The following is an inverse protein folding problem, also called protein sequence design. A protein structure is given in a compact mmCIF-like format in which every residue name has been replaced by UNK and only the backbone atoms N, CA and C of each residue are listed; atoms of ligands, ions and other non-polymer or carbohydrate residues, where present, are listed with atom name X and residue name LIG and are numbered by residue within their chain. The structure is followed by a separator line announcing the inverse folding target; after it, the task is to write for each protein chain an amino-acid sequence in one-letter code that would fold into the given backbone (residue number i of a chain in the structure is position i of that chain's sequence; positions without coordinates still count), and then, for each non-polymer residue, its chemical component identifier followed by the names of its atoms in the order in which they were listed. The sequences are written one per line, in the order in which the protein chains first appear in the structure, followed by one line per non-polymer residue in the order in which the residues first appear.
data_IF_263135170878
#
_entry.id   IF_263135170878
#
_cell.length_a   1.000
_cell.length_b   1.000
_cell.length_c   1.000
_cell.angle_alpha   90.00
_cell.angle_beta   90.00
_cell.angle_gamma   90.00
#
_symmetry.space_group_name_H-M   'P 1'
#
loop_
_entity.id
_entity.type
_entity.pdbx_description
1 polymer ?
#
# COMPACT_ATOMS: atom_id res chain seq x y z
N UNK A 1 58.96 -50.17 37.93
CA UNK A 1 58.88 -50.82 37.04
C UNK A 1 58.08 -51.09 36.05
N UNK A 2 58.45 -51.20 34.28
CA UNK A 2 58.24 -51.17 33.15
C UNK A 2 57.28 -50.26 32.78
N UNK A 3 57.83 -49.39 32.12
CA UNK A 3 57.33 -48.63 31.01
C UNK A 3 56.57 -49.39 29.70
N UNK A 4 55.79 -49.53 29.29
CA UNK A 4 55.11 -49.68 27.55
C UNK A 4 54.95 -48.57 27.22
N UNK A 5 55.85 -48.03 25.66
CA UNK A 5 55.14 -47.47 24.64
C UNK A 5 54.81 -48.05 24.19
N UNK A 6 53.41 -46.86 23.69
CA UNK A 6 52.52 -47.07 22.84
C UNK A 6 52.92 -46.56 21.62
N UNK A 7 52.91 -46.88 20.18
CA UNK A 7 53.51 -46.08 18.66
C UNK A 7 52.05 -45.48 18.48
N UNK A 8 52.77 -44.75 17.85
CA UNK A 8 51.35 -43.82 17.12
C UNK A 8 51.24 -44.09 15.68
N UNK A 9 50.38 -44.87 15.28
CA UNK A 9 49.89 -45.00 13.45
C UNK A 9 49.35 -43.97 13.15
N UNK A 10 49.54 -43.09 12.40
CA UNK A 10 49.62 -41.97 11.52
C UNK A 10 49.12 -42.79 10.07
N UNK A 11 47.76 -41.94 10.39
CA UNK A 11 46.92 -42.74 9.01
C UNK A 11 46.36 -41.20 8.34
N UNK A 12 47.31 -41.40 7.44
CA UNK A 12 47.31 -39.98 6.26
C UNK A 12 45.90 -39.86 5.40
N UNK A 13 44.97 -39.22 5.81
CA UNK A 13 43.71 -38.82 5.12
C UNK A 13 43.89 -38.35 4.10
N UNK A 14 44.02 -38.44 2.93
CA UNK A 14 43.71 -38.19 1.71
C UNK A 14 42.75 -37.07 1.41
N UNK A 15 42.64 -36.52 1.49
CA UNK A 15 41.65 -35.30 0.69
C UNK A 15 41.73 -34.95 -0.50
N UNK A 16 40.42 -36.13 -0.90
CA UNK A 16 40.29 -35.66 -2.52
C UNK A 16 39.17 -34.55 -2.60
N UNK A 17 39.22 -33.39 -3.49
CA UNK A 17 39.08 -32.02 -3.37
C UNK A 17 37.76 -32.54 -4.47
N UNK A 18 36.95 -32.73 -4.07
CA UNK A 18 35.58 -32.72 -5.07
C UNK A 18 35.31 -31.48 -5.54
N UNK A 19 36.07 -31.29 -6.66
CA UNK A 19 35.46 -29.89 -7.19
C UNK A 19 34.22 -30.24 -7.95
N UNK A 20 33.33 -30.31 -7.38
CA UNK A 20 31.95 -29.58 -7.39
C UNK A 20 31.75 -28.28 -8.34
N UNK A 21 31.96 -28.14 -9.51
CA UNK A 21 31.84 -27.42 -10.55
C UNK A 21 29.91 -27.32 -10.95
N UNK A 22 29.54 -26.30 -9.60
CA UNK A 22 28.25 -26.17 -9.90
C UNK A 22 27.68 -24.49 -10.37
N UNK A 23 27.33 -24.36 -12.14
CA UNK A 23 27.51 -22.99 -12.14
C UNK A 23 26.28 -22.85 -11.87
N UNK A 24 26.02 -22.24 -10.27
CA UNK A 24 24.77 -21.74 -10.09
C UNK A 24 24.34 -20.61 -11.05
N UNK A 25 23.69 -21.12 -12.12
CA UNK A 25 22.80 -19.93 -13.19
C UNK A 25 22.23 -19.25 -12.03
N UNK A 26 22.54 -17.95 -11.21
CA UNK A 26 22.12 -16.82 -10.54
C UNK A 26 20.68 -16.72 -11.28
N UNK A 27 19.53 -17.31 -10.93
CA UNK A 27 18.24 -16.94 -10.95
C UNK A 27 18.24 -15.54 -10.80
N UNK A 28 17.84 -14.41 -11.49
CA UNK A 28 17.47 -13.42 -10.94
C UNK A 28 16.68 -13.12 -10.37
N UNK A 29 16.08 -12.76 -8.91
CA UNK A 29 15.13 -12.55 -8.34
C UNK A 29 14.10 -11.74 -8.96
N UNK A 30 12.99 -12.31 -8.25
CA UNK A 30 11.60 -11.49 -9.61
C UNK A 30 11.24 -10.16 -8.78
N UNK A 31 11.32 -10.53 -7.25
CA UNK A 31 11.13 -9.16 -6.34
C UNK A 31 11.86 -8.07 -6.67
N UNK A 32 13.41 -8.27 -7.46
CA UNK A 32 14.08 -7.33 -7.32
C UNK A 32 14.99 -7.34 -8.73
N UNK A 33 13.81 -7.88 -9.80
CA UNK A 33 13.51 -6.94 -11.27
C UNK A 33 12.50 -5.98 -11.18
N UNK A 34 12.96 -5.46 -12.27
CA UNK A 34 11.61 -3.98 -12.76
C UNK A 34 10.95 -4.62 -13.21
N UNK A 35 9.95 -3.58 -13.01
CA UNK A 35 8.56 -3.64 -12.94
C UNK A 35 8.12 -2.19 -14.05
N UNK A 36 7.10 -2.14 -14.76
CA UNK A 36 6.50 -0.66 -15.23
C UNK A 36 5.19 -1.26 -15.13
N UNK A 37 4.32 0.23 -14.72
CA UNK A 37 2.88 0.28 -14.89
C UNK A 37 2.75 1.33 -15.65
N UNK A 38 1.73 1.23 -16.99
CA UNK A 38 1.16 1.79 -18.05
C UNK A 38 0.70 2.83 -17.73
N UNK A 39 0.47 4.36 -17.86
CA UNK A 39 0.16 5.56 -17.67
C UNK A 39 -0.20 6.25 -19.13
N UNK A 40 -1.36 7.18 -19.25
CA UNK A 40 -1.25 8.11 -20.50
C UNK A 40 0.12 8.90 -20.79
N UNK A 41 0.47 9.31 -19.64
CA UNK A 41 1.83 10.29 -19.87
C UNK A 41 3.19 9.72 -19.93
N UNK A 42 2.78 7.98 -20.09
CA UNK A 42 4.29 7.41 -20.28
C UNK A 42 4.42 6.34 -18.93
N UNK A 43 4.98 5.22 -19.90
CA UNK A 43 5.15 4.19 -18.07
C UNK A 43 6.16 4.66 -17.54
N UNK A 44 5.20 4.32 -15.93
CA UNK A 44 6.30 4.28 -14.80
C UNK A 44 6.82 3.25 -14.52
N UNK A 45 8.13 3.60 -14.35
CA UNK A 45 9.21 2.47 -14.09
C UNK A 45 9.56 2.11 -12.43
N UNK A 46 9.56 1.08 -11.99
CA UNK A 46 9.52 0.78 -11.05
C UNK A 46 11.32 0.39 -10.71
N UNK A 47 12.40 0.47 -10.37
CA UNK A 47 13.59 -0.41 -9.76
C UNK A 47 13.47 -2.04 -9.38
N UNK A 48 11.91 -2.12 -8.62
CA UNK A 48 11.94 -3.47 -8.23
C UNK A 48 10.55 -3.37 -8.32
N UNK A 49 10.03 -4.87 -7.82
CA UNK A 49 8.31 -4.77 -7.48
C UNK A 49 8.41 -5.18 -5.59
N UNK A 50 9.06 -3.84 -4.86
CA UNK A 50 8.50 -4.17 -3.71
C UNK A 50 8.02 -2.42 -3.14
N UNK A 51 6.20 -2.57 -2.94
CA UNK A 51 5.84 -1.23 -2.72
C UNK A 51 5.21 -1.50 -1.14
N UNK A 52 5.68 0.00 -0.67
CA UNK A 52 5.53 0.15 0.95
C UNK A 52 4.00 1.11 0.90
N UNK A 53 2.68 -0.06 1.32
CA UNK A 53 1.84 0.29 1.62
C UNK A 53 1.49 1.33 2.04
N UNK A 54 0.44 2.51 2.28
CA UNK A 54 0.16 3.34 2.70
C UNK A 54 -0.17 2.90 4.16
N UNK A 55 -0.20 3.74 5.43
CA UNK A 55 0.02 3.83 6.17
C UNK A 55 -0.54 5.34 7.48
N UNK A 56 -1.53 5.42 8.03
CA UNK A 56 -1.65 6.63 8.34
C UNK A 56 -0.64 6.94 9.36
N UNK A 57 -0.18 7.80 10.26
CA UNK A 57 0.66 8.41 10.68
C UNK A 57 -0.16 9.13 12.32
N UNK A 58 -1.70 9.67 11.61
CA UNK A 58 -1.99 10.27 12.50
C UNK A 58 -1.21 11.87 13.10
N UNK A 59 -0.59 12.44 12.19
CA UNK A 59 0.35 13.12 13.04
C UNK A 59 0.33 14.21 12.23
N UNK A 60 -1.01 14.61 11.08
CA UNK A 60 -1.26 16.22 10.85
C UNK A 60 -1.32 17.27 11.56
N UNK A 61 -1.26 18.05 11.32
CA UNK A 61 -2.33 19.65 11.89
C UNK A 61 -3.05 20.08 10.97
N UNK A 62 -4.35 19.66 11.40
CA UNK A 62 -5.86 20.05 10.63
C UNK A 62 -5.37 19.97 9.07
N UNK A 63 -4.94 18.92 8.65
CA UNK A 63 -4.50 18.20 7.26
C UNK A 63 -3.57 18.62 6.87
N UNK A 64 -2.33 19.57 7.65
CA UNK A 64 -1.23 19.78 7.18
C UNK A 64 -0.42 18.82 7.27
N UNK A 65 0.59 18.16 6.57
CA UNK A 65 1.65 17.97 6.79
C UNK A 65 2.58 18.66 7.47
N UNK A 66 3.48 17.89 8.67
CA UNK A 66 4.44 18.38 9.79
C UNK A 66 5.57 17.55 9.49
N UNK A 67 6.75 18.25 10.33
CA UNK A 67 7.83 17.29 10.09
C UNK A 67 8.01 16.07 10.73
N UNK A 68 7.00 15.25 11.17
CA UNK A 68 6.54 13.70 11.34
C UNK A 68 6.76 13.31 10.00
N UNK A 69 5.62 13.65 9.25
CA UNK A 69 5.67 13.21 7.78
C UNK A 69 7.36 13.54 6.66
N UNK A 70 8.06 14.18 7.23
CA UNK A 70 9.06 14.75 6.52
C UNK A 70 10.14 13.28 6.97
N UNK A 71 10.35 13.36 8.55
CA UNK A 71 11.19 12.27 8.77
C UNK A 71 10.71 11.11 8.96
N UNK A 72 9.34 10.67 8.39
CA UNK A 72 8.60 9.40 7.79
C UNK A 72 8.94 9.33 6.86
N UNK A 73 8.67 9.88 5.84
CA UNK A 73 8.58 9.93 4.44
C UNK A 73 10.61 10.05 4.11
N UNK A 74 11.48 10.34 4.52
CA UNK A 74 12.76 10.21 4.17
C UNK A 74 13.32 9.19 4.45
N UNK A 75 12.87 8.49 5.88
CA UNK A 75 12.59 7.05 5.69
C UNK A 75 12.46 5.94 5.40
N UNK A 76 11.52 6.29 4.35
CA UNK A 76 10.56 5.32 3.54
C UNK A 76 11.26 5.22 2.17
N UNK A 77 11.62 6.59 1.92
CA UNK A 77 12.31 7.20 0.32
C UNK A 77 13.73 5.84 0.62
N UNK A 78 14.39 6.21 1.59
CA UNK A 78 15.71 5.84 1.53
C UNK A 78 15.78 3.81 1.86
N UNK A 79 14.59 3.88 1.91
CA UNK A 79 14.73 2.20 1.98
C UNK A 79 15.32 1.05 1.12
N UNK A 80 15.19 1.58 -0.16
CA UNK A 80 15.21 0.36 -1.67
C UNK A 80 13.99 0.15 -1.67
N UNK A 81 12.93 0.27 -1.28
CA UNK A 81 11.57 -0.02 -2.06
C UNK A 81 11.52 0.31 -3.66
N UNK A 82 10.86 -0.33 -4.61
CA UNK A 82 10.32 0.74 -5.56
C UNK A 82 9.47 1.29 -6.06
N UNK A 83 8.76 1.49 -5.00
CA UNK A 83 7.51 2.37 -5.08
C UNK A 83 6.87 2.50 -3.15
N UNK A 84 7.27 4.36 -3.17
CA UNK A 84 6.45 4.43 -1.82
C UNK A 84 4.76 4.97 -2.03
N UNK A 85 3.44 4.43 -1.18
CA UNK A 85 2.72 5.07 -1.60
C UNK A 85 2.63 5.67 0.05
N UNK A 86 2.40 7.43 -0.19
CA UNK A 86 1.83 8.00 1.01
C UNK A 86 0.61 7.47 1.50
N UNK A 87 0.29 8.20 2.71
CA UNK A 87 -0.69 7.15 3.79
C UNK A 87 -2.30 7.89 3.29
N UNK A 88 -3.37 7.58 3.92
CA UNK A 88 -4.62 7.97 3.34
C UNK A 88 -4.86 9.15 3.80
N UNK A 89 -5.19 10.11 2.41
CA UNK A 89 -5.10 11.37 2.68
C UNK A 89 -6.28 11.92 2.14
N UNK A 90 -7.46 12.69 2.84
CA UNK A 90 -8.64 12.77 2.85
C UNK A 90 -9.03 14.00 1.86
N UNK A 91 -9.73 13.72 1.14
CA UNK A 91 -10.16 14.35 -0.31
C UNK A 91 -10.98 15.72 0.46
N UNK A 92 -11.92 15.68 1.45
CA UNK A 92 -12.20 16.80 2.30
C UNK A 92 -12.11 16.72 3.51
N UNK A 93 -12.51 17.55 4.17
CA UNK A 93 -12.20 17.91 5.97
C UNK A 93 -12.64 16.54 6.79
N UNK A 94 -13.90 16.48 6.26
CA UNK A 94 -15.15 15.51 7.41
C UNK A 94 -14.42 14.09 6.86
N UNK A 95 -13.88 14.03 5.67
CA UNK A 95 -13.41 13.01 5.24
C UNK A 95 -12.20 12.06 5.95
N UNK A 96 -11.25 12.61 6.97
CA UNK A 96 -10.79 12.35 8.06
C UNK A 96 -10.77 11.43 8.53
N UNK A 97 -9.84 10.41 8.72
CA UNK A 97 -10.40 9.17 9.87
C UNK A 97 -10.44 9.76 11.05
N UNK A 98 -9.11 10.57 11.58
CA UNK A 98 -9.20 11.62 12.64
C UNK A 98 -8.71 12.95 12.71
N UNK A 99 -8.56 13.81 13.22
CA UNK A 99 -8.14 14.95 13.75
C UNK A 99 -7.03 14.81 12.91
N UNK A 100 -5.57 14.06 13.43
CA UNK A 100 -4.56 13.99 13.01
C UNK A 100 -4.24 13.23 12.02
N UNK A 101 -5.18 12.94 10.56
CA UNK A 101 -5.08 12.72 9.67
C UNK A 101 -4.41 13.68 8.18
N UNK A 102 -3.73 13.18 6.58
CA UNK A 102 -3.43 13.80 6.17
C UNK A 102 -4.22 14.27 5.49
N UNK A 103 -4.74 15.71 4.80
CA UNK A 103 -5.58 16.39 3.74
C UNK A 103 -5.02 16.85 2.51
N UNK A 104 -5.87 16.85 1.38
CA UNK A 104 -4.87 17.16 0.12
C UNK A 104 -6.33 18.33 -0.17
N UNK A 105 -7.43 19.01 0.50
CA UNK A 105 -8.51 19.34 -0.14
C UNK A 105 -8.84 20.52 -0.65
N UNK A 106 -7.77 21.83 0.17
CA UNK A 106 -7.07 23.24 -0.16
C UNK A 106 -5.52 23.33 -0.31
N UNK A 107 -5.71 24.45 -0.47
CA UNK A 107 -3.92 25.20 -0.90
C UNK A 107 -3.43 25.27 0.81
N UNK A 108 -3.67 25.47 1.68
CA UNK A 108 -3.13 24.91 2.92
C UNK A 108 -2.35 23.52 3.00
N UNK A 109 -3.17 22.55 3.23
CA UNK A 109 -2.92 21.50 2.95
C UNK A 109 -2.38 20.89 1.64
N UNK A 110 -2.19 21.33 0.49
CA UNK A 110 -1.45 21.29 -0.55
C UNK A 110 -0.08 21.63 -0.28
N UNK A 111 0.29 22.69 0.08
CA UNK A 111 1.25 23.31 0.17
C UNK A 111 2.71 22.26 1.26
N UNK A 112 1.90 22.45 2.79
CA UNK A 112 1.96 21.85 3.29
C UNK A 112 2.96 20.34 3.16
N UNK A 113 1.93 19.31 2.19
CA UNK A 113 2.31 18.43 1.72
C UNK A 113 3.12 18.32 0.93
N UNK A 114 3.34 19.50 -0.07
CA UNK A 114 4.74 19.50 -1.15
C UNK A 114 5.82 19.93 -0.19
N UNK A 115 5.76 20.98 0.75
CA UNK A 115 6.98 21.31 1.36
C UNK A 115 7.55 19.87 1.89
N UNK A 116 6.86 19.12 2.71
CA UNK A 116 7.62 18.11 3.27
C UNK A 116 7.80 17.13 2.07
N UNK A 117 6.99 16.93 1.05
CA UNK A 117 7.34 16.03 0.35
C UNK A 117 8.62 16.29 -0.30
N UNK A 118 8.84 17.31 -1.20
CA UNK A 118 9.92 18.00 -1.79
C UNK A 118 11.53 18.29 -1.35
N UNK A 119 11.35 18.48 -0.14
CA UNK A 119 12.35 18.00 1.46
C UNK A 119 13.00 16.49 1.22
N UNK A 120 12.07 15.70 2.01
CA UNK A 120 12.21 14.57 1.91
C UNK A 120 12.88 13.70 0.59
N UNK A 121 12.32 14.28 -0.95
CA UNK A 121 12.84 14.00 -2.12
C UNK A 121 14.40 13.79 -2.39
N UNK A 122 14.99 15.59 -1.71
CA UNK A 122 15.87 15.69 -1.48
C UNK A 122 17.46 15.09 -1.01
N UNK A 123 16.85 14.33 0.15
CA UNK A 123 17.64 13.41 1.04
C UNK A 123 17.38 12.25 0.83
N UNK A 124 16.67 11.58 -0.60
CA UNK A 124 16.34 10.33 -0.68
C UNK A 124 17.01 10.27 -2.57
N UNK A 125 17.61 8.56 -2.49
CA UNK A 125 17.24 8.17 -3.54
C UNK A 125 16.39 8.71 -5.02
N UNK A 126 16.07 8.53 -5.88
CA UNK A 126 14.64 8.83 -6.92
C UNK A 126 14.04 7.42 -6.46
N UNK A 127 12.71 7.57 -5.87
CA UNK A 127 11.93 6.18 -5.90
C UNK A 127 10.44 7.23 -6.37
N UNK A 128 9.68 6.60 -7.08
CA UNK A 128 8.87 6.64 -7.35
C UNK A 128 7.63 7.16 -6.45
N UNK A 129 6.52 8.26 -6.27
CA UNK A 129 5.87 8.42 -4.63
C UNK A 129 4.07 8.49 -5.39
N UNK A 130 3.42 7.78 -5.12
CA UNK A 130 2.33 7.13 -4.53
C UNK A 130 1.39 8.00 -3.91
N UNK A 131 0.46 8.51 -3.87
CA UNK A 131 -1.04 9.08 -2.54
C UNK A 131 -2.11 8.27 -2.98
N UNK A 132 -2.47 7.61 -1.79
CA UNK A 132 -3.83 7.20 -1.43
C UNK A 132 -4.85 8.36 -1.02
N UNK A 133 -5.47 8.45 -2.02
CA UNK A 133 -6.66 9.22 -1.79
C UNK A 133 -7.75 8.47 -0.94
N UNK A 134 -8.60 9.27 0.01
CA UNK A 134 -9.49 9.05 0.88
C UNK A 134 -10.72 9.38 1.23
N UNK A 135 -12.02 8.77 1.45
CA UNK A 135 -13.04 9.78 2.81
C UNK A 135 -12.96 8.70 3.60
N UNK A 136 -13.01 8.66 4.74
CA UNK A 136 -13.20 7.73 5.94
C UNK A 136 -14.83 7.58 5.88
N UNK A 137 -15.75 7.98 5.14
CA UNK A 137 -17.17 8.02 5.38
C UNK A 137 -17.98 7.61 7.32
N UNK A 138 -18.58 6.29 7.30
CA UNK A 138 -19.32 6.50 8.84
C UNK A 138 -17.91 5.82 10.00
N UNK A 139 -16.67 5.74 9.26
CA UNK A 139 -15.61 5.71 10.09
C UNK A 139 -14.62 7.13 10.34
N UNK A 140 -14.77 8.00 10.07
CA UNK A 140 -14.20 9.04 10.23
C UNK A 140 -14.62 10.32 11.61
N UNK A 141 -14.53 11.02 11.66
CA UNK A 141 -13.93 11.12 13.36
C UNK A 141 -13.73 10.67 14.51
N UNK A 142 -12.60 9.47 13.92
CA UNK A 142 -12.41 8.51 15.51
C UNK A 142 -11.19 9.44 16.02
N UNK A 143 -10.81 8.79 17.14
CA UNK A 143 -9.62 9.01 18.17
C UNK A 143 -8.52 7.82 17.22
N UNK A 144 -7.33 8.61 17.58
CA UNK A 144 -5.79 7.48 16.55
C UNK A 144 -5.95 6.02 17.51
N UNK A 145 -5.07 5.13 16.46
CA UNK A 145 -5.57 4.08 17.10
C UNK A 145 -4.86 3.84 18.92
N UNK A 146 -4.20 4.60 18.99
CA UNK A 146 -3.74 4.61 20.18
C UNK A 146 -3.88 5.27 21.35
N UNK A 147 -4.96 5.86 21.11
CA UNK A 147 -6.50 6.84 21.84
C UNK A 147 -7.20 6.29 21.70
N UNK A 148 -7.46 4.47 21.60
CA UNK A 148 -8.41 3.68 21.30
C UNK A 148 -9.15 3.48 20.10
N UNK A 149 -9.22 4.55 19.22
CA UNK A 149 -10.03 4.27 18.06
C UNK A 149 -11.24 4.85 17.93
N UNK A 150 -12.35 4.94 18.95
CA UNK A 150 -13.41 5.11 19.46
C UNK A 150 -13.53 6.08 18.25
N UNK A 151 -15.09 6.35 18.22
CA UNK A 151 -15.65 7.80 17.54
C UNK A 151 -15.40 8.91 18.53
N UNK A 152 -15.47 10.19 17.90
CA UNK A 152 -14.88 11.14 19.02
C UNK A 152 -16.47 12.43 18.58
N UNK A 153 -16.94 12.30 20.12
CA UNK A 153 -17.75 13.47 20.30
C UNK A 153 -17.61 15.03 19.59
N UNK A 154 -18.19 15.86 19.60
CA UNK A 154 -17.83 17.59 19.78
C UNK A 154 -17.10 18.21 20.29
N UNK A 155 -17.32 17.76 21.54
CA UNK A 155 -16.53 18.23 22.76
C UNK A 155 -14.99 17.76 22.69
N UNK A 156 -14.16 16.27 22.08
CA UNK A 156 -13.27 15.73 21.95
C UNK A 156 -12.69 16.63 20.08
N UNK A 157 -13.56 17.41 19.54
CA UNK A 157 -12.65 17.52 18.23
C UNK A 157 -13.36 16.74 17.25
N UNK A 158 -14.44 16.07 17.64
CA UNK A 158 -15.43 15.13 16.56
C UNK A 158 -16.03 16.07 15.75
N UNK A 159 -16.37 15.56 14.64
CA UNK A 159 -17.18 15.68 14.02
C UNK A 159 -18.28 14.46 13.33
N UNK A 160 -19.69 14.92 12.62
CA UNK A 160 -20.94 14.52 12.26
C UNK A 160 -19.95 13.05 10.87
N UNK A 161 -20.20 12.37 11.04
CA UNK A 161 -19.70 11.32 10.33
C UNK A 161 -20.80 11.16 8.71
N UNK A 162 -20.62 11.13 7.70
CA UNK A 162 -21.49 10.94 6.44
C UNK A 162 -21.35 9.22 5.78
N UNK A 163 -22.32 8.72 5.07
CA UNK A 163 -22.25 7.29 4.64
C UNK A 163 -23.39 6.91 3.49
N UNK A 164 -23.34 6.31 2.92
CA UNK A 164 -24.34 5.74 2.11
C UNK A 164 -25.60 5.65 3.09
N UNK A 165 -25.68 5.04 3.92
CA UNK A 165 -26.57 4.81 4.54
C UNK A 165 -26.21 5.17 5.96
N UNK A 166 -27.59 5.52 6.88
CA UNK A 166 -27.61 5.93 8.43
C UNK A 166 -27.60 5.02 8.89
N UNK A 167 -26.43 4.03 9.02
CA UNK A 167 -25.78 3.02 9.57
C UNK A 167 -24.54 3.15 10.23
N UNK A 168 -24.10 3.22 11.70
CA UNK A 168 -23.27 3.44 12.10
C UNK A 168 -22.23 2.26 12.32
N UNK A 169 -20.51 2.26 12.04
CA UNK A 169 -20.30 1.29 11.74
C UNK A 169 -20.18 0.71 13.44
N UNK A 170 -20.26 0.59 14.45
CA UNK A 170 -20.60 0.13 15.97
C UNK A 170 -22.13 0.22 16.28
N UNK A 171 -22.46 -0.14 16.50
CA UNK A 171 -24.04 -0.40 17.21
C UNK A 171 -24.11 0.87 18.33
N UNK A 172 -23.00 1.08 18.67
CA UNK A 172 -22.88 1.86 20.31
C UNK A 172 -22.41 3.50 19.67
N UNK A 173 -22.33 3.57 17.90
CA UNK A 173 -22.24 4.82 17.46
C UNK A 173 -23.66 5.86 16.95
N UNK A 174 -23.08 7.32 16.69
CA UNK A 174 -24.18 7.76 16.77
C UNK A 174 -24.04 7.51 14.87
N UNK A 175 -25.42 7.12 14.52
CA UNK A 175 -25.52 7.04 12.56
C UNK A 175 -25.22 8.28 12.03
N UNK A 176 -24.46 7.62 11.13
CA UNK A 176 -23.59 9.08 10.06
C UNK A 176 -24.73 9.59 9.28
N UNK A 177 -24.88 10.60 8.62
CA UNK A 177 -25.76 11.28 8.42
C UNK A 177 -25.56 10.79 6.34
N UNK A 178 -26.57 10.57 6.05
CA UNK A 178 -26.96 9.66 4.69
C UNK A 178 -26.20 10.83 3.64
N UNK A 179 -25.85 10.50 2.44
CA UNK A 179 -25.42 11.04 1.52
C UNK A 179 -26.64 11.46 0.35
N UNK A 180 -26.90 12.70 0.43
CA UNK A 180 -27.44 13.15 -0.58
C UNK A 180 -27.02 13.08 -2.26
N UNK A 181 -27.92 12.98 -3.44
CA UNK A 181 -26.98 13.44 -4.87
C UNK A 181 -26.31 14.79 -4.70
N UNK A 182 -26.37 15.73 -4.08
CA UNK A 182 -25.61 16.85 -4.26
C UNK A 182 -24.60 16.80 -3.50
N UNK A 183 -24.46 16.05 -2.37
CA UNK A 183 -23.26 15.81 -1.59
C UNK A 183 -22.42 14.24 -2.23
N UNK A 184 -23.17 13.69 -3.04
CA UNK A 184 -22.10 12.48 -3.63
C UNK A 184 -21.31 13.24 -5.12
N UNK A 185 -21.91 14.41 -5.47
CA UNK A 185 -21.21 15.21 -6.54
C UNK A 185 -20.42 15.91 -5.69
N UNK A 186 -20.23 16.66 -4.43
CA UNK A 186 -19.29 17.36 -3.65
C UNK A 186 -17.98 16.69 -3.74
N UNK A 187 -18.47 15.06 -3.31
CA UNK A 187 -17.83 14.28 -3.25
C UNK A 187 -16.74 13.58 -4.14
N UNK A 188 -17.36 13.28 -5.10
CA UNK A 188 -16.54 12.78 -6.66
C UNK A 188 -16.12 14.51 -6.50
N UNK A 189 -16.12 15.81 -6.59
CA UNK A 189 -15.53 16.39 -7.40
C UNK A 189 -14.23 17.05 -6.42
N UNK A 190 -14.29 16.41 -4.72
CA UNK A 190 -13.48 16.91 -4.11
C UNK A 190 -12.17 15.59 -4.47
N UNK A 191 -12.56 14.68 -4.77
CA UNK A 191 -11.36 13.00 -5.80
C UNK A 191 -10.64 13.54 -6.89
N UNK A 192 -11.48 14.41 -7.32
CA UNK A 192 -11.22 15.02 -8.90
C UNK A 192 -10.00 15.78 -8.86
N UNK A 193 -10.16 16.84 -7.52
CA UNK A 193 -9.75 18.13 -7.51
C UNK A 193 -8.37 17.74 -6.49
N UNK A 194 -8.36 17.10 -5.19
CA UNK A 194 -7.31 16.53 -4.85
C UNK A 194 -6.01 15.22 -6.08
N UNK A 195 -6.90 14.85 -7.10
CA UNK A 195 -5.73 14.07 -8.02
C UNK A 195 -5.31 15.11 -8.66
N UNK A 196 -5.65 16.14 -9.34
CA UNK A 196 -5.31 17.21 -9.72
C UNK A 196 -4.40 17.90 -9.28
N UNK A 197 -4.74 18.13 -7.32
CA UNK A 197 -3.07 18.71 -6.74
C UNK A 197 -1.89 17.51 -6.60
N UNK A 198 -2.95 16.59 -6.76
CA UNK A 198 -1.33 15.62 -6.45
C UNK A 198 -0.82 15.47 -7.99
N UNK A 199 -1.42 15.59 -8.93
CA UNK A 199 -0.46 15.44 -10.27
C UNK A 199 0.55 16.84 -10.31
N UNK A 200 0.26 18.03 -10.00
CA UNK A 200 0.64 19.34 -9.80
C UNK A 200 1.95 19.13 -9.07
N UNK A 201 2.12 18.19 -7.82
CA UNK A 201 3.24 18.04 -7.17
C UNK A 201 3.95 17.46 -7.97
N UNK A 202 3.77 17.01 -8.93
CA UNK A 202 4.71 15.81 -9.44
C UNK A 202 4.45 14.69 -8.73
N UNK A 203 3.44 14.35 -7.90
CA UNK A 203 3.19 12.93 -7.61
C UNK A 203 2.77 11.63 -9.16
N UNK A 204 3.58 10.83 -8.97
CA UNK A 204 3.22 10.22 -10.48
C UNK A 204 2.52 8.81 -10.36
N UNK A 205 1.16 8.54 -9.12
CA UNK A 205 0.60 7.46 -9.20
C UNK A 205 -0.14 7.90 -8.00
N UNK A 206 -1.61 8.02 -8.15
CA UNK A 206 -2.72 7.91 -7.28
C UNK A 206 -3.58 6.63 -7.58
N UNK A 207 -3.81 6.16 -6.06
CA UNK A 207 -4.85 5.13 -5.41
C UNK A 207 -5.56 5.43 -5.00
N UNK A 208 -6.75 5.00 -5.50
CA UNK A 208 -8.20 5.67 -4.89
C UNK A 208 -8.41 4.71 -3.47
N UNK A 209 -8.42 4.79 -2.00
CA UNK A 209 -9.07 3.89 -1.44
C UNK A 209 -10.47 3.75 -1.21
N UNK A 210 -10.93 2.72 -1.61
CA UNK A 210 -12.01 1.59 -1.92
C UNK A 210 -11.99 0.52 -1.05
N UNK A 211 -11.33 0.04 -0.03
CA UNK A 211 -11.17 -0.71 0.98
C UNK A 211 -11.32 -0.69 2.64
N UNK A 212 -11.43 -0.85 3.43
CA UNK A 212 -11.67 -1.86 4.77
C UNK A 212 -12.30 -0.81 5.49
N UNK A 213 -13.67 -0.65 4.97
CA UNK A 213 -14.75 0.22 5.36
C UNK A 213 -14.85 1.47 5.37
N UNK A 214 -14.24 1.95 4.50
CA UNK A 214 -14.34 3.36 4.16
C UNK A 214 -15.15 3.60 3.18
N UNK A 215 -15.64 5.08 2.67
CA UNK A 215 -16.45 5.24 2.22
C UNK A 215 -17.07 4.97 1.17
N UNK A 216 -15.80 4.36 -0.39
CA UNK A 216 -16.16 3.75 -1.25
C UNK A 216 -16.06 2.55 -1.24
N UNK A 217 -15.45 1.69 -0.31
CA UNK A 217 -16.01 0.23 0.44
C UNK A 217 -17.51 -0.03 1.09
N UNK A 218 -17.97 1.21 1.61
CA UNK A 218 -19.39 1.42 2.11
C UNK A 218 -20.55 1.44 1.04
N UNK A 219 -20.24 1.84 -0.17
CA UNK A 219 -20.88 1.69 -1.49
C UNK A 219 -21.20 0.24 -1.87
N UNK A 220 -19.73 -0.38 -1.85
CA UNK A 220 -19.73 -1.82 -2.30
C UNK A 220 -20.53 -2.72 -1.58
N UNK A 221 -20.37 -2.44 -0.07
CA UNK A 221 -20.86 -3.53 0.37
C UNK A 221 -22.05 -3.74 0.64
N UNK A 222 -22.95 -4.59 0.42
CA UNK A 222 -24.40 -4.71 0.89
C UNK A 222 -25.19 -4.41 2.41
N UNK A 223 -23.90 -4.97 3.26
CA UNK A 223 -23.90 -4.80 4.71
C UNK A 223 -24.33 -3.31 5.00
N UNK A 224 -23.08 -2.43 4.58
CA UNK A 224 -23.52 -0.86 4.80
C UNK A 224 -24.03 -0.16 3.79
N UNK A 225 -24.28 -0.81 2.36
CA UNK A 225 -25.61 0.39 1.79
C UNK A 225 -26.70 -0.06 1.26
N UNK A 226 -27.67 0.44 2.07
CA UNK A 226 -29.11 0.15 2.17
C UNK A 226 -29.76 1.10 1.49
N UNK A 227 -29.28 1.50 0.32
CA UNK A 227 -29.75 2.63 -0.32
C UNK A 227 -30.98 1.95 -1.58
N UNK A 228 -32.30 2.78 -1.91
CA UNK A 228 -33.12 2.16 -2.75
C UNK A 228 -32.86 2.96 -3.92
N UNK A 229 -32.17 3.71 -4.25
CA UNK A 229 -31.95 4.58 -5.68
C UNK A 229 -31.27 4.21 -6.43
N UNK A 230 -29.90 4.90 -7.32
CA UNK A 230 -29.15 4.50 -8.31
C UNK A 230 -28.23 3.56 -7.81
N UNK A 231 -27.56 3.85 -6.13
CA UNK A 231 -26.67 3.88 -5.74
C UNK A 231 -26.80 2.87 -4.83
N UNK A 232 -27.66 1.85 -4.54
CA UNK A 232 -28.02 0.69 -3.80
C UNK A 232 -28.62 -0.39 -4.48
N UNK A 233 -28.76 -1.54 -3.67
CA UNK A 233 -29.09 -2.61 -3.98
C UNK A 233 -28.58 -3.34 -5.20
N UNK A 234 -28.76 -3.41 -6.27
CA UNK A 234 -27.92 -4.19 -7.03
C UNK A 234 -26.25 -4.29 -7.06
N UNK A 235 -25.34 -4.81 -7.80
CA UNK A 235 -24.06 -4.44 -8.19
C UNK A 235 -23.03 -3.63 -8.53
N UNK A 236 -24.43 -2.99 -9.70
CA UNK A 236 -24.63 -2.60 -11.24
C UNK A 236 -24.26 -1.01 -10.21
N UNK A 237 -25.69 -1.15 -9.22
CA UNK A 237 -25.93 0.75 -8.15
C UNK A 237 -24.49 0.63 -7.21
N UNK A 238 -24.38 -0.11 -6.26
CA UNK A 238 -23.42 -0.06 -5.78
C UNK A 238 -22.24 0.14 -6.25
N UNK A 239 -21.48 -0.25 -7.47
CA UNK A 239 -20.30 0.18 -7.68
C UNK A 239 -20.40 1.48 -8.06
N UNK A 240 -21.57 1.71 -8.80
CA UNK A 240 -21.76 3.03 -9.87
C UNK A 240 -20.82 4.08 -9.34
N UNK A 241 -20.58 4.73 -7.80
CA UNK A 241 -20.42 5.74 -7.22
C UNK A 241 -18.62 5.75 -7.42
N UNK A 242 -18.41 4.42 -7.45
CA UNK A 242 -16.70 4.38 -7.51
C UNK A 242 -16.53 4.78 -9.11
N UNK A 243 -17.31 4.00 -10.09
CA UNK A 243 -17.14 4.29 -11.34
C UNK A 243 -16.90 5.60 -11.28
N UNK A 244 -18.47 6.14 -11.53
CA UNK A 244 -18.03 7.48 -11.67
C UNK A 244 -16.77 8.46 -10.99
N UNK A 245 -16.43 8.33 -9.99
CA UNK A 245 -14.96 8.88 -9.18
C UNK A 245 -13.74 8.43 -10.08
N UNK A 246 -14.22 7.46 -10.47
CA UNK A 246 -12.46 7.00 -10.94
C UNK A 246 -12.69 7.30 -12.10
N UNK A 247 -13.57 6.98 -13.60
CA UNK A 247 -13.71 7.94 -14.42
C UNK A 247 -13.47 9.69 -14.56
N UNK A 248 -14.10 9.95 -13.53
CA UNK A 248 -13.91 11.38 -13.33
C UNK A 248 -12.57 12.08 -13.09
N UNK A 249 -11.43 11.10 -12.02
CA UNK A 249 -10.25 11.07 -12.21
C UNK A 249 -9.23 10.94 -13.08
N UNK A 250 -9.66 9.75 -13.87
CA UNK A 250 -9.01 9.23 -15.01
C UNK A 250 -8.90 10.35 -15.96
N UNK A 251 -10.42 10.85 -15.85
CA UNK A 251 -10.12 12.23 -17.61
C UNK A 251 -9.21 13.41 -16.45
N UNK A 252 -8.85 13.46 -15.69
CA UNK A 252 -7.82 14.42 -15.44
C UNK A 252 -6.63 14.19 -15.09
N UNK A 253 -6.39 13.16 -14.03
CA UNK A 253 -5.09 12.31 -14.04
C UNK A 253 -4.39 11.77 -14.71
N UNK A 254 -3.14 12.22 -15.34
CA UNK A 254 -2.27 11.35 -16.62
C UNK A 254 -1.02 10.32 -15.82
N UNK A 255 -1.49 10.12 -14.48
CA UNK A 255 0.04 9.63 -14.35
C UNK A 255 -0.71 7.96 -14.18
N UNK A 256 -0.05 7.08 -13.39
CA UNK A 256 -0.79 5.71 -12.74
C UNK A 256 -2.19 6.27 -12.15
N UNK A 257 -3.00 5.49 -12.40
CA UNK A 257 -4.10 5.45 -11.62
C UNK A 257 -4.99 4.00 -11.62
N UNK A 258 -4.91 3.75 -10.00
CA UNK A 258 -5.28 2.80 -9.53
C UNK A 258 -6.16 2.68 -8.37
N UNK A 259 -6.68 1.45 -7.76
CA UNK A 259 -7.79 1.20 -6.62
C UNK A 259 -7.29 0.41 -5.66
N UNK A 260 -7.42 0.66 -4.49
CA UNK A 260 -6.99 -0.61 -3.25
C UNK A 260 -8.63 -0.70 -2.49
N UNK A 261 -8.56 -2.13 -2.89
CA UNK A 261 -10.12 -2.93 -3.03
C UNK A 261 -9.91 -3.89 -1.44
N UNK A 262 -11.28 -4.00 -0.71
CA UNK A 262 -11.34 -4.92 0.01
C UNK A 262 -12.55 -5.92 -0.70
N UNK A 263 -11.31 -7.09 -0.89
CA UNK A 263 -12.15 -8.42 -1.64
C UNK A 263 -12.96 -9.25 -1.41
N UNK A 264 -13.06 -9.34 0.16
CA UNK A 264 -14.38 -9.81 0.77
C UNK A 264 -14.24 -9.14 2.43
N UNK A 265 -15.60 -8.80 2.70
CA UNK A 265 -15.95 -8.38 3.96
C UNK A 265 -16.00 -9.43 5.01
N UNK A 266 -15.79 -10.99 5.19
CA UNK A 266 -15.66 -11.80 5.44
C UNK A 266 -16.99 -11.89 6.53
N UNK A 267 -18.33 -11.78 5.80
CA UNK A 267 -19.14 -11.75 6.41
C UNK A 267 -20.31 -12.27 5.32
N UNK A 268 -20.88 -12.84 6.16
CA UNK A 268 -22.10 -14.15 5.06
C UNK A 268 -22.94 -12.55 4.60
N UNK A 269 -23.50 -12.54 3.12
CA UNK A 269 -24.63 -11.78 2.51
C UNK A 269 -23.60 -10.03 2.63
N UNK A 270 -22.13 -10.26 2.49
CA UNK A 270 -21.16 -9.52 2.50
C UNK A 270 -20.66 -9.26 0.79
N UNK A 271 -19.70 -8.34 0.91
CA UNK A 271 -19.53 -7.83 -0.23
C UNK A 271 -18.12 -9.31 -0.99
N UNK A 272 -17.99 -9.70 -2.05
CA UNK A 272 -17.13 -10.99 -1.97
C UNK A 272 -15.93 -10.73 -3.29
N UNK A 273 -15.24 -11.84 -3.26
CA UNK A 273 -14.03 -11.51 -4.09
C UNK A 273 -14.99 -11.60 -5.59
N UNK A 274 -15.62 -12.22 -6.01
CA UNK A 274 -15.93 -12.65 -7.56
C UNK A 274 -16.49 -11.04 -8.07
N UNK A 275 -17.14 -10.65 -6.98
CA UNK A 275 -17.70 -8.83 -7.54
C UNK A 275 -16.46 -8.09 -7.40
N UNK A 276 -15.55 -8.56 -6.56
CA UNK A 276 -14.06 -7.26 -6.71
C UNK A 276 -13.80 -7.94 -8.11
N UNK A 277 -13.71 -8.76 -8.37
CA UNK A 277 -13.05 -9.12 -9.51
C UNK A 277 -13.55 -8.78 -10.88
N UNK A 278 -14.83 -8.97 -10.95
CA UNK A 278 -16.15 -8.12 -11.79
C UNK A 278 -16.04 -6.48 -11.80
N UNK A 279 -15.82 -6.23 -10.35
CA UNK A 279 -15.55 -4.38 -10.66
C UNK A 279 -14.20 -4.06 -11.17
N UNK A 280 -13.60 -5.15 -11.31
CA UNK A 280 -12.06 -4.65 -11.75
C UNK A 280 -11.75 -4.96 -12.85
N UNK A 281 -12.83 -5.69 -13.41
CA UNK A 281 -13.03 -5.66 -15.21
C UNK A 281 -13.57 -4.51 -15.53
N UNK A 282 -14.39 -3.58 -14.83
CA UNK A 282 -15.50 -2.81 -15.46
C UNK A 282 -14.01 -1.51 -14.75
N UNK A 283 -13.45 -1.53 -14.19
CA UNK A 283 -12.13 -0.51 -14.00
C UNK A 283 -10.80 -0.35 -14.94
N UNK A 284 -10.55 -1.72 -15.12
CA UNK A 284 -10.10 -1.80 -16.54
C UNK A 284 -10.02 -0.89 -17.52
N UNK A 285 -11.82 -1.23 -18.01
CA UNK A 285 -12.07 -0.45 -19.11
C UNK A 285 -12.14 0.54 -18.97
N UNK A 286 -11.93 1.59 -18.13
CA UNK A 286 -12.38 2.63 -17.15
C UNK A 286 -10.74 3.22 -17.13
N UNK A 287 -9.72 2.75 -17.49
CA UNK A 287 -8.40 2.53 -17.42
C UNK A 287 -7.64 2.76 -16.34
N UNK A 288 -7.96 1.73 -15.48
CA UNK A 288 -7.26 1.21 -14.36
C UNK A 288 -5.73 0.70 -14.97
N UNK A 289 -4.91 1.32 -14.26
CA UNK A 289 -3.03 0.71 -14.25
C UNK A 289 -3.11 -0.47 -13.09
N UNK A 290 -3.77 -0.99 -11.92
CA UNK A 290 -3.64 -1.73 -11.58
C UNK A 290 -4.49 -1.77 -9.87
N UNK A 291 -4.45 -3.12 -9.69
CA UNK A 291 -5.89 -2.85 -8.22
C UNK A 291 -4.82 -3.59 -7.17
N UNK A 292 -4.25 -2.94 -5.94
CA UNK A 292 -4.30 -3.13 -4.82
C UNK A 292 -4.80 -3.79 -3.75
N UNK A 293 -4.58 -5.39 -3.71
CA UNK A 293 -6.15 -6.16 -3.15
C UNK A 293 -6.06 -6.27 -2.04
N UNK A 294 -6.35 -6.04 -0.73
CA UNK A 294 -7.03 -5.93 0.79
C UNK A 294 -8.01 -6.74 1.13
N UNK A 295 -8.57 -6.86 2.39
CA UNK A 295 -9.72 -7.41 2.81
C UNK A 295 -10.55 -6.90 4.06
N UNK A 296 -11.51 -7.15 4.21
CA UNK A 296 -11.82 -6.74 5.48
C UNK A 296 -12.45 -5.25 5.74
N UNK A 297 -12.75 -5.06 7.12
CA UNK A 297 -12.61 -3.75 7.60
C UNK A 297 -14.29 -3.10 7.70
N UNK A 298 -15.06 -3.66 6.93
CA UNK A 298 -16.52 -2.76 6.86
C UNK A 298 -17.52 -3.35 7.98
N UNK A 299 -17.14 -4.21 8.47
CA UNK A 299 -18.32 -4.78 9.71
C UNK A 299 -17.30 -5.24 10.98
N UNK A 300 -17.57 -5.00 12.09
CA UNK A 300 -17.08 -5.48 13.40
C UNK A 300 -17.22 -7.03 13.48
N UNK A 301 -18.48 -7.66 12.98
CA UNK A 301 -18.49 -8.95 12.74
C UNK A 301 -17.64 -9.76 12.06
N UNK A 302 -16.74 -9.20 11.10
CA UNK A 302 -15.63 -9.69 10.12
C UNK A 302 -15.48 -11.10 11.00
N UNK A 303 -14.93 -12.42 10.48
CA UNK A 303 -14.27 -13.72 10.71
C UNK A 303 -13.08 -13.65 9.59
N UNK A 304 -12.05 -13.46 10.22
CA UNK A 304 -10.84 -13.27 9.45
C UNK A 304 -10.16 -14.62 9.51
N UNK A 305 -10.03 -15.07 8.62
CA UNK A 305 -8.99 -16.20 8.68
C UNK A 305 -7.26 -15.62 8.48
N UNK A 306 -6.98 -15.09 9.14
CA UNK A 306 -5.74 -14.01 9.64
C UNK A 306 -4.63 -15.80 9.37
N UNK A 307 -3.90 -15.47 8.75
CA UNK A 307 -2.43 -16.40 8.49
C UNK A 307 -1.80 -15.60 7.69
N UNK A 308 -0.02 -16.37 6.94
CA UNK A 308 0.88 -15.61 6.11
C UNK A 308 -0.24 -16.37 4.51
N UNK A 309 0.08 -14.99 4.08
CA UNK A 309 -0.32 -14.64 2.48
C UNK A 309 -2.10 -14.47 2.67
N UNK A 310 -2.82 -14.79 3.30
CA UNK A 310 -3.96 -15.22 3.71
C UNK A 310 -5.07 -13.95 2.11
N UNK A 311 -4.45 -13.03 1.95
CA UNK A 311 -4.87 -12.06 0.92
C UNK A 311 -4.75 -12.05 -0.19
N UNK A 312 -3.53 -12.79 -0.42
CA UNK A 312 -2.85 -13.34 -1.67
C UNK A 312 -3.84 -14.23 -3.17
N UNK A 313 -4.76 -15.08 -2.59
CA UNK A 313 -5.61 -16.05 -3.25
C UNK A 313 -6.60 -14.96 -4.11
N UNK A 314 -6.89 -13.63 -3.43
CA UNK A 314 -7.50 -12.76 -3.66
C UNK A 314 -7.38 -11.75 -4.38
N UNK A 315 -5.49 -11.28 -4.74
CA UNK A 315 -5.41 -11.22 -5.35
C UNK A 315 -4.74 -11.53 -6.85
N UNK A 316 -4.84 -12.91 -6.75
CA UNK A 316 -4.58 -13.89 -8.04
C UNK A 316 -6.21 -14.05 -8.32
N UNK A 317 -7.06 -14.09 -8.17
CA UNK A 317 -8.53 -13.86 -8.27
C UNK A 317 -8.95 -12.82 -9.24
N UNK A 318 -8.58 -11.71 -8.66
CA UNK A 318 -8.95 -10.25 -9.41
C UNK A 318 -7.54 -10.18 -10.75
N UNK A 319 -6.48 -10.33 -11.04
CA UNK A 319 -5.99 -10.55 -11.91
C UNK A 319 -5.88 -11.71 -12.71
N UNK A 320 -6.12 -12.88 -12.76
CA UNK A 320 -6.68 -13.55 -13.30
C UNK A 320 -7.99 -13.39 -14.46
N UNK A 321 -8.56 -12.63 -13.47
CA UNK A 321 -10.38 -12.17 -14.39
C UNK A 321 -10.14 -10.95 -14.82
N UNK A 322 -9.08 -10.09 -14.31
CA UNK A 322 -9.41 -8.69 -14.93
C UNK A 322 -7.86 -8.30 -15.73
N UNK A 323 -7.18 -9.18 -15.92
CA UNK A 323 -5.56 -9.19 -16.48
C UNK A 323 -5.50 -7.88 -16.17
N UNK A 324 -5.71 -7.07 -14.84
CA UNK A 324 -4.57 -5.94 -14.25
C UNK A 324 -3.06 -6.17 -13.91
N UNK A 325 -2.59 -5.34 -13.65
CA UNK A 325 -1.34 -5.40 -12.70
C UNK A 325 -1.83 -5.63 -11.15
N UNK A 326 -1.95 -6.80 -10.34
CA UNK A 326 -1.71 -6.48 -8.71
C UNK A 326 -1.11 -6.70 -8.00
N UNK A 327 -1.39 -5.38 -6.74
CA UNK A 327 -0.19 -5.38 -5.50
C UNK A 327 -0.82 -5.98 -4.61
N UNK A 328 -0.47 -7.28 -4.21
CA UNK A 328 -0.12 -8.22 -2.85
C UNK A 328 -0.23 -7.58 -1.69
N UNK A 329 -0.60 -7.74 -0.56
CA UNK A 329 -0.65 -7.62 0.65
C UNK A 329 -1.27 -8.41 1.68
N UNK A 330 -0.83 -8.59 3.26
CA UNK A 330 -1.50 -9.11 3.63
C UNK A 330 -0.30 -10.66 4.75
N UNK A 331 0.16 -9.70 5.39
CA UNK A 331 1.31 -10.84 6.01
C UNK A 331 2.49 -11.61 5.68
N UNK A 332 2.85 -10.89 4.54
CA UNK A 332 3.81 -10.81 3.65
C UNK A 332 5.38 -10.54 4.68
N UNK A 333 6.07 -11.14 4.94
CA UNK A 333 6.70 -11.05 6.07
C UNK A 333 8.55 -10.97 5.82
N UNK A 334 8.59 -11.99 4.97
CA UNK A 334 9.65 -12.81 4.39
C UNK A 334 10.08 -12.38 2.79
N UNK A 335 11.44 -12.25 2.66
CA UNK A 335 11.81 -12.26 1.28
C UNK A 335 11.61 -13.48 0.67
N UNK A 336 11.86 -14.21 0.94
CA UNK A 336 11.42 -15.87 0.12
C UNK A 336 10.32 -15.88 0.11
N UNK A 337 9.36 -15.79 0.80
CA UNK A 337 7.78 -15.44 1.19
C UNK A 337 7.36 -14.94 -0.46
N UNK A 338 7.67 -13.42 -0.44
CA UNK A 338 7.30 -12.82 -1.12
C UNK A 338 7.86 -13.16 -2.82
N UNK A 339 9.07 -13.16 -2.84
CA UNK A 339 9.98 -14.14 -4.20
C UNK A 339 8.53 -15.13 -4.63
N UNK A 340 8.86 -16.45 -3.97
CA UNK A 340 7.54 -17.31 -4.20
C UNK A 340 6.10 -16.92 -4.69
N UNK A 341 5.37 -15.74 -4.36
CA UNK A 341 4.52 -15.57 -4.72
C UNK A 341 4.46 -15.01 -5.93
N UNK A 342 5.71 -14.18 -6.06
CA UNK A 342 6.04 -13.80 -7.35
C UNK A 342 6.35 -14.50 -8.74
N UNK A 343 7.15 -15.90 -8.40
CA UNK A 343 7.43 -16.94 -9.33
C UNK A 343 5.69 -18.13 -9.40
N UNK A 344 5.00 -17.79 -8.69
CA UNK A 344 3.90 -18.20 -8.64
C UNK A 344 3.00 -17.72 -9.38
N UNK A 345 2.94 -16.44 -9.61
CA UNK A 345 2.51 -15.40 -10.76
C UNK A 345 1.26 -14.93 -10.01
N UNK A 346 1.11 -15.45 -9.01
CA UNK A 346 0.25 -14.62 -7.97
C UNK A 346 -0.25 -13.22 -7.70
N UNK A 347 0.87 -12.49 -7.84
CA UNK A 347 1.04 -10.74 -7.93
C UNK A 347 1.76 -10.69 -8.92
N UNK A 348 1.85 -9.04 -9.11
CA UNK A 348 2.87 -8.47 -9.84
C UNK A 348 3.70 -7.81 -9.28
N UNK A 349 3.46 -6.98 -7.94
CA UNK A 349 3.72 -6.20 -7.05
C UNK A 349 3.33 -6.84 -5.84
N UNK A 350 4.76 -6.78 -4.60
CA UNK A 350 4.06 -6.89 -3.26
C UNK A 350 4.10 -6.24 -2.53
N UNK A 351 3.16 -5.39 -1.52
CA UNK A 351 3.28 -4.38 -0.38
C UNK A 351 3.43 -4.73 0.95
N UNK A 352 3.98 -4.34 1.69
CA UNK A 352 4.02 -4.39 2.89
C UNK A 352 3.98 -3.12 3.61
N UNK A 353 3.27 -3.57 4.91
CA UNK A 353 2.94 -2.22 5.94
C UNK A 353 4.16 -2.09 7.13
N UNK A 354 3.62 -2.98 7.81
CA UNK A 354 4.43 -3.50 9.52
C UNK A 354 5.59 -3.40 9.50
N UNK A 355 6.41 -4.44 8.79
CA UNK A 355 7.58 -4.60 8.43
C UNK A 355 8.37 -3.53 7.96
N UNK A 356 8.04 -2.51 7.22
CA UNK A 356 8.38 -1.39 6.69
C UNK A 356 8.73 -0.44 7.98
N UNK A 357 7.05 -0.34 8.70
CA UNK A 357 7.35 0.58 10.08
C UNK A 357 8.54 -0.24 11.03
N UNK A 358 8.75 -1.11 11.37
CA UNK A 358 9.46 -2.03 11.84
C UNK A 358 11.02 -1.80 11.63
N UNK A 359 11.32 -2.24 10.41
CA UNK A 359 12.41 -2.24 9.82
C UNK A 359 12.11 -1.27 8.62
N UNK A 360 12.55 0.02 8.46
CA UNK A 360 13.13 0.57 7.28
C UNK A 360 13.72 0.18 6.54
N UNK A 361 15.08 -0.52 6.45
CA UNK A 361 15.65 -0.93 5.59
C UNK A 361 15.60 -2.83 5.02
N UNK A 362 14.12 -3.02 5.25
CA UNK A 362 13.53 -4.38 5.00
C UNK A 362 14.30 -4.54 4.01
N UNK A 363 14.07 -4.09 2.49
CA UNK A 363 14.63 -4.34 1.10
C UNK A 363 16.06 -4.40 0.91
N UNK A 364 16.70 -3.85 2.04
CA UNK A 364 17.92 -4.34 2.40
C UNK A 364 18.65 -5.35 2.24
N UNK A 365 17.68 -6.65 3.38
CA UNK A 365 17.99 -7.07 3.84
C UNK A 365 17.63 -8.64 3.18
N UNK A 366 16.29 -7.69 2.53
CA UNK A 366 15.27 -9.24 1.36
C UNK A 366 16.55 -9.01 -0.14
N UNK A 367 17.55 -7.58 -0.17
CA UNK A 367 17.98 -8.35 -1.29
C UNK A 367 19.86 -8.86 -1.30
N UNK A 368 20.28 -8.62 0.06
CA UNK A 368 21.33 -9.53 0.25
C UNK A 368 20.80 -10.90 0.73
N UNK A 369 19.29 -11.15 1.19
CA UNK A 369 19.32 -12.71 0.80
C UNK A 369 19.34 -13.56 -0.39
N UNK A 370 18.22 -12.86 -1.18
CA UNK A 370 17.67 -12.89 -2.71
C UNK A 370 19.14 -12.57 -3.43
N UNK A 371 20.13 -11.95 -3.36
CA UNK A 371 20.89 -11.18 -4.10
C UNK A 371 20.73 -10.51 -4.96
N UNK A 372 19.67 -9.53 -4.85
CA UNK A 372 19.01 -8.44 -5.22
C UNK A 372 19.77 -7.23 -5.46
N UNK A 373 20.00 -6.43 -5.89
CA UNK A 373 20.72 -4.97 -5.62
C UNK A 373 19.35 -3.74 -5.71
N UNK A 374 19.32 -2.52 -4.60
CA UNK A 374 18.57 -1.43 -4.70
C UNK A 374 19.46 -0.43 -4.42
N UNK A 375 18.86 0.78 -4.66
CA UNK A 375 19.27 2.43 -4.37
C UNK A 375 19.45 2.18 -3.04
N UNK A 376 20.29 3.09 -2.45
CA UNK A 376 21.17 3.73 -1.07
C UNK A 376 21.65 4.92 -1.26
N UNK A 377 21.12 6.10 -0.61
CA UNK A 377 22.20 7.09 -0.30
C UNK A 377 23.49 7.23 0.03
N UNK A 378 24.58 8.10 -0.64
CA UNK A 378 25.97 7.87 -0.45
C UNK A 378 26.49 7.79 0.98
N UNK A 379 25.57 8.49 2.29
CA UNK A 379 25.72 8.28 3.33
C UNK A 379 26.03 6.95 3.68
N UNK A 380 25.09 5.98 3.13
CA UNK A 380 24.92 4.60 3.80
C UNK A 380 25.49 3.45 3.06
N UNK A 381 26.43 3.87 1.70
CA UNK A 381 27.47 2.87 1.18
C UNK A 381 28.24 2.14 2.20
N UNK A 382 29.10 2.59 2.98
CA UNK A 382 29.77 2.29 4.02
C UNK A 382 29.31 0.75 4.84
N UNK A 383 27.92 1.37 5.41
CA UNK A 383 26.98 0.39 6.68
C UNK A 383 26.79 -1.61 6.00
N UNK A 384 27.22 -1.47 4.93
CA UNK A 384 27.23 -3.04 4.36
C UNK A 384 28.12 -3.93 4.83
N UNK A 385 27.52 -5.19 5.47
CA UNK A 385 28.39 -6.26 5.91
C UNK A 385 29.38 -6.90 4.67
N UNK A 386 29.93 -7.57 5.26
CA UNK A 386 31.34 -8.05 4.50
C UNK A 386 30.25 -9.02 3.47
N UNK A 387 29.55 -9.91 3.65
CA UNK A 387 28.63 -11.03 2.62
C UNK A 387 27.78 -9.94 2.41
N UNK A 388 27.70 -8.73 2.29
CA UNK A 388 26.26 -8.13 1.40
C UNK A 388 26.81 -7.07 0.60
N UNK A 389 27.98 -6.60 0.35
CA UNK A 389 28.81 -5.54 -0.24
C UNK A 389 27.64 -5.81 -1.88
N UNK A 390 27.18 -6.86 -2.49
CA UNK A 390 26.58 -5.97 -3.67
C UNK A 390 25.59 -5.28 -3.58
N UNK A 391 24.53 -5.24 -2.50
CA UNK A 391 23.68 -5.30 -2.21
C UNK A 391 23.15 -3.38 -2.74
N UNK A 392 24.25 -2.72 -2.79
CA UNK A 392 24.04 -1.24 -3.98
C UNK A 392 24.72 -1.50 -4.94
N UNK A 393 24.70 -2.65 -5.81
CA UNK A 393 25.59 -2.58 -6.73
C UNK A 393 27.10 -2.30 -6.51
N UNK A 394 27.64 -1.77 -7.72
CA UNK A 394 28.91 -1.49 -7.64
C UNK A 394 29.14 -0.22 -7.52
N UNK A 395 29.15 -0.13 -6.21
CA UNK A 395 29.38 1.47 -5.34
C UNK A 395 31.06 1.16 -5.01
N UNK A 396 31.86 2.59 -5.36
CA UNK A 396 33.13 2.80 -5.31
C UNK A 396 33.29 3.71 -3.78
N UNK A 397 33.90 3.06 -2.66
CA UNK A 397 34.38 3.32 -1.39
C UNK A 397 36.04 3.70 -1.24
N UNK A 398 36.01 4.79 -1.15
CA UNK A 398 37.58 5.58 -1.65
C UNK A 398 37.93 5.18 0.17
N UNK A 399 39.30 4.88 0.75
CA UNK A 399 39.93 4.99 1.34
C UNK A 399 41.15 6.01 1.14
N UNK A 400 41.18 6.77 2.71
CA UNK A 400 41.75 7.88 3.00
C UNK A 400 43.60 7.11 4.11
#
# INVERSE_FOLDING_TARGET
MQTKALASNCVSFHRKAFKSANSKQTIMSLLFSEYQLSAPNGPLKLANRIVIAPMCQYSADHGQATDWHLAHWTSLLNSGAGLVILEATAVTEEGRISPGCLGLWDTATANALEDKLSRARKLAPHVPVAIQISHAGRKASSAAPWHGGQLLDSAHGGWQPVAPSALPHLTTEIPPTELDAAELDRIKNAFVKTAERAQDMGIEMVELHAAHGYLLHQFLSPISNKRTDAYGGSFENRTRFIREIFEAVRARFKGVLGIRLSATDWVEDGWTPEETATLSVHLKAAGANFVHVSSGGVSAQQKIAIGPEYQVPFAKTVKDKSDLPTIAVGLITQAQQAEAILQRGDANLIAFARAFLFNPRWAWQAAAELGGVVQASEQYWRCLPREAQSVFGNVKIGMR
#
